data_IF_789329094610
#
_entry.id   IF_789329094610
#
_cell.length_a   1.000
_cell.length_b   1.000
_cell.length_c   1.000
_cell.angle_alpha   90.00
_cell.angle_beta   90.00
_cell.angle_gamma   90.00
#
_symmetry.space_group_name_H-M   'P 1'
#
loop_
_entity.id
_entity.type
_entity.pdbx_description
1 polymer ?
#
# COMPACT_ATOMS: atom_id res chain seq x y z
N UNK A 1 20.02 -9.25 -12.75
CA UNK A 1 19.38 -10.64 -11.65
C UNK A 1 18.62 -9.41 -10.82
N UNK A 2 17.13 -9.70 -11.01
CA UNK A 2 16.36 -9.44 -9.73
C UNK A 2 16.38 -9.90 -8.67
N UNK A 3 16.50 -9.64 -7.73
CA UNK A 3 16.61 -10.45 -6.32
C UNK A 3 15.17 -10.98 -5.69
N UNK A 4 14.73 -11.83 -6.53
CA UNK A 4 13.77 -12.92 -5.81
C UNK A 4 13.39 -12.65 -4.53
N UNK A 5 12.47 -11.26 -3.53
CA UNK A 5 12.29 -11.19 -2.61
C UNK A 5 11.87 -12.38 -2.17
N UNK A 6 11.46 -13.31 -1.08
CA UNK A 6 11.17 -14.21 -0.77
C UNK A 6 9.64 -13.62 -0.32
N UNK A 7 8.19 -14.49 -0.48
CA UNK A 7 6.87 -13.50 -0.42
C UNK A 7 6.83 -13.60 1.38
N UNK A 8 7.62 -14.51 2.09
CA UNK A 8 7.76 -14.65 3.78
C UNK A 8 8.33 -13.77 4.21
N UNK A 9 8.76 -12.67 3.69
CA UNK A 9 9.23 -11.20 4.09
C UNK A 9 8.16 -9.99 4.14
N UNK A 10 6.76 -10.22 3.57
CA UNK A 10 6.22 -9.44 2.93
C UNK A 10 5.44 -9.03 4.17
N UNK A 11 5.37 -7.87 5.20
CA UNK A 11 4.39 -8.03 6.10
C UNK A 11 3.76 -6.68 6.26
N UNK A 12 1.96 -6.77 6.40
CA UNK A 12 1.02 -5.90 6.13
C UNK A 12 1.43 -4.79 7.05
N UNK A 13 1.75 -3.51 6.44
CA UNK A 13 2.05 -2.30 6.90
C UNK A 13 1.13 -1.81 8.52
N UNK A 14 -0.18 -2.41 8.60
CA UNK A 14 -1.21 -1.77 9.33
C UNK A 14 -0.62 -3.09 10.73
N UNK A 15 -0.55 -4.22 10.47
CA UNK A 15 0.13 -5.18 11.76
C UNK A 15 1.64 -5.07 12.05
N UNK A 16 2.33 -4.38 11.08
CA UNK A 16 3.16 -3.86 11.59
C UNK A 16 3.61 -2.91 12.59
N UNK A 17 2.63 -1.81 12.17
CA UNK A 17 2.59 -0.24 12.70
C UNK A 17 1.37 -0.59 14.05
N UNK A 18 0.97 -1.31 13.70
CA UNK A 18 0.27 -2.12 15.35
C UNK A 18 1.02 -2.71 16.32
N UNK A 19 2.13 -3.41 16.06
CA UNK A 19 2.72 -4.11 16.73
C UNK A 19 4.00 -3.15 17.35
N UNK A 20 4.58 -2.43 16.46
CA UNK A 20 6.00 -2.20 16.24
C UNK A 20 5.46 -0.57 16.96
N UNK A 21 4.46 0.38 16.74
CA UNK A 21 4.10 1.89 16.70
C UNK A 21 3.33 1.52 18.21
N UNK A 22 1.97 1.35 17.82
CA UNK A 22 0.48 1.73 18.56
C UNK A 22 0.97 1.23 19.79
N UNK A 23 0.67 -0.14 20.16
CA UNK A 23 0.73 -1.21 21.04
C UNK A 23 2.09 -0.32 21.98
N UNK A 24 3.20 -0.29 21.77
CA UNK A 24 4.02 0.27 22.72
C UNK A 24 4.19 1.33 23.13
N UNK A 25 3.58 2.08 22.07
CA UNK A 25 2.81 3.49 22.61
C UNK A 25 2.22 3.81 23.67
N UNK A 26 1.05 2.76 23.94
CA UNK A 26 0.53 2.62 24.66
C UNK A 26 -1.03 3.61 24.80
N UNK A 27 -1.40 3.85 22.85
CA UNK A 27 -2.22 4.47 22.92
C UNK A 27 -3.91 3.25 22.60
N UNK A 28 -4.85 3.78 22.85
CA UNK A 28 -5.94 3.27 21.97
C UNK A 28 -6.14 3.35 21.10
N UNK A 29 -6.54 2.73 20.27
CA UNK A 29 -7.41 2.64 19.00
C UNK A 29 -8.03 3.70 18.68
N UNK A 30 -9.13 3.71 19.64
CA UNK A 30 -10.07 5.30 19.76
C UNK A 30 -9.38 6.10 19.99
N UNK A 31 -8.21 6.47 20.42
CA UNK A 31 -7.81 7.54 20.92
C UNK A 31 -7.33 8.26 19.50
N UNK A 32 -6.17 7.15 19.11
CA UNK A 32 -5.40 7.33 17.91
C UNK A 32 -6.58 7.46 16.75
N UNK A 33 -7.36 6.90 16.48
CA UNK A 33 -8.58 7.13 15.50
C UNK A 33 -9.61 8.56 15.67
N UNK A 34 -9.05 9.47 17.09
CA UNK A 34 -9.93 10.46 16.92
C UNK A 34 -8.73 12.04 17.03
N UNK A 35 -7.38 10.89 17.36
CA UNK A 35 -6.26 12.27 17.12
C UNK A 35 -6.11 12.25 15.32
N UNK A 36 -6.13 11.63 14.95
CA UNK A 36 -6.23 11.28 13.37
C UNK A 36 -7.29 11.58 13.01
N UNK A 37 -8.05 11.74 12.87
CA UNK A 37 -9.68 12.83 12.73
C UNK A 37 -9.69 11.33 11.62
N UNK A 38 -10.27 9.87 11.79
CA UNK A 38 -10.70 8.93 11.02
C UNK A 38 -11.34 8.34 11.87
N UNK A 39 -12.48 7.54 11.28
CA UNK A 39 -13.33 6.64 11.91
C UNK A 39 -12.38 5.58 12.88
N UNK A 40 -13.21 5.59 13.67
CA UNK A 40 -12.31 4.23 14.82
C UNK A 40 -12.34 2.64 13.78
N UNK A 41 -13.32 2.66 12.73
CA UNK A 41 -13.70 1.48 11.59
C UNK A 41 -12.24 1.09 10.92
N UNK A 42 -12.13 1.99 10.27
CA UNK A 42 -10.89 2.47 9.33
C UNK A 42 -9.55 2.17 9.65
N UNK A 43 -9.14 2.95 11.15
CA UNK A 43 -8.18 2.44 11.38
C UNK A 43 -8.06 0.87 12.17
N UNK A 44 -9.46 0.58 12.93
CA UNK A 44 -9.21 -1.08 13.00
C UNK A 44 -8.77 -1.46 12.15
N UNK A 45 -9.76 -1.89 10.99
CA UNK A 45 -9.52 -2.21 9.79
C UNK A 45 -7.78 -2.87 9.15
N UNK A 46 -7.45 -1.17 8.89
CA UNK A 46 -6.00 -1.13 9.05
C UNK A 46 -5.05 -1.93 10.18
N UNK A 47 -5.19 -1.19 11.18
CA UNK A 47 -4.33 -2.16 12.48
C UNK A 47 -4.61 -3.63 12.53
N UNK A 48 -5.62 -4.16 11.74
CA UNK A 48 -5.76 -5.74 11.33
C UNK A 48 -5.64 -6.29 10.63
N UNK A 49 -5.23 -5.37 9.08
CA UNK A 49 -4.39 -6.00 8.03
C UNK A 49 -5.67 -6.32 7.35
N UNK A 50 -6.88 -5.67 7.70
CA UNK A 50 -8.17 -5.82 6.78
C UNK A 50 -8.22 -4.82 5.57
N UNK A 51 -6.77 -3.68 5.52
CA UNK A 51 -7.58 -2.83 4.92
C UNK A 51 -5.62 -1.94 4.92
N UNK A 52 -5.63 -2.03 3.24
CA UNK A 52 -4.55 -1.33 2.99
C UNK A 52 -4.03 -0.12 3.45
N UNK A 53 -2.93 0.21 3.88
CA UNK A 53 -2.48 1.45 4.12
C UNK A 53 -2.60 2.68 3.14
N UNK A 54 -3.19 3.76 3.43
CA UNK A 54 -3.59 4.60 2.45
C UNK A 54 -2.02 5.24 2.34
N UNK A 55 -1.81 6.73 1.53
CA UNK A 55 -0.68 7.28 1.12
C UNK A 55 -1.48 8.54 2.08
N UNK A 56 -2.65 9.13 2.79
CA UNK A 56 -3.06 10.20 3.64
C UNK A 56 -2.95 9.57 5.03
N UNK A 57 -3.00 7.97 5.32
CA UNK A 57 -3.10 7.37 6.85
C UNK A 57 -1.23 7.48 7.23
N UNK A 58 -0.94 7.26 6.09
CA UNK A 58 0.94 7.11 6.24
C UNK A 58 1.33 8.49 6.95
N UNK A 59 0.60 9.41 6.05
CA UNK A 59 1.06 10.67 6.35
C UNK A 59 0.88 11.01 7.87
N UNK A 60 0.14 10.62 8.01
CA UNK A 60 -0.64 10.82 9.78
C UNK A 60 0.00 10.01 10.71
N UNK A 61 0.40 8.82 10.32
CA UNK A 61 1.25 7.67 11.25
C UNK A 61 2.99 8.95 10.84
N UNK A 62 3.08 9.37 10.04
CA UNK A 62 4.52 10.10 10.12
C UNK A 62 4.49 11.10 10.78
N UNK A 63 3.60 12.25 10.88
CA UNK A 63 3.35 13.24 11.67
C UNK A 63 3.38 13.08 13.03
N UNK A 64 2.24 12.15 13.75
CA UNK A 64 2.27 11.42 14.74
C UNK A 64 3.17 10.95 15.24
N UNK A 65 4.36 9.85 14.77
CA UNK A 65 5.20 9.20 15.10
C UNK A 65 6.58 9.28 14.63
N UNK A 66 6.84 10.17 13.42
CA UNK A 66 8.20 10.40 13.04
C UNK A 66 8.26 8.93 12.21
N UNK A 67 7.67 8.13 11.84
CA UNK A 67 8.28 7.33 11.05
C UNK A 67 7.77 7.73 9.75
N UNK A 68 9.08 7.69 8.50
CA UNK A 68 8.73 8.06 7.28
C UNK A 68 7.29 7.20 6.81
N UNK A 69 6.64 8.33 5.81
CA UNK A 69 5.39 7.90 5.48
C UNK A 69 6.14 7.27 4.12
N UNK A 70 6.65 7.67 3.46
CA UNK A 70 7.72 6.88 2.26
C UNK A 70 8.31 5.46 2.60
N UNK A 71 8.69 4.94 3.86
CA UNK A 71 9.18 3.98 4.26
C UNK A 71 7.60 3.08 4.68
N UNK A 72 6.73 3.19 5.23
CA UNK A 72 5.36 2.84 5.44
C UNK A 72 4.41 2.42 4.02
N UNK A 73 4.72 3.21 2.40
CA UNK A 73 4.15 2.73 1.74
C UNK A 73 5.34 2.31 0.89
N UNK A 74 6.51 1.94 0.99
CA UNK A 74 7.36 0.88 0.40
C UNK A 74 6.55 -0.69 0.97
N UNK A 75 6.52 -0.09 1.93
CA UNK A 75 6.20 -1.95 2.70
C UNK A 75 4.58 -2.71 2.14
N UNK A 76 4.21 -1.54 2.12
CA UNK A 76 2.51 -1.79 1.79
C UNK A 76 2.99 -2.31 -0.09
N UNK A 77 3.63 -1.35 -0.42
CA UNK A 77 3.69 -1.87 -1.78
C UNK A 77 3.99 -3.43 -2.02
N UNK A 78 5.35 -3.85 -1.22
CA UNK A 78 5.75 -5.12 -1.41
C UNK A 78 4.86 -6.02 -0.88
N UNK A 79 4.00 -5.89 0.42
CA UNK A 79 3.22 -7.05 0.73
C UNK A 79 1.77 -6.80 -0.27
N UNK A 80 1.46 -5.52 -1.15
CA UNK A 80 0.34 -5.89 -1.99
C UNK A 80 1.03 -6.77 -3.56
N UNK A 81 2.27 -6.22 -3.65
CA UNK A 81 2.59 -7.11 -5.04
C UNK A 81 3.09 -8.61 -4.21
N UNK A 82 3.25 -8.69 -2.91
CA UNK A 82 3.36 -10.56 -3.23
C UNK A 82 2.60 -11.19 -2.36
N UNK A 83 0.51 -10.15 -2.17
CA UNK A 83 -0.21 -11.53 -2.51
C UNK A 83 -1.11 -11.22 -4.70
N UNK A 84 -0.72 -10.38 -5.51
CA UNK A 84 -0.39 -9.99 -6.95
C UNK A 84 0.15 -10.81 -7.06
N UNK A 85 1.37 -11.67 -6.65
CA UNK A 85 2.39 -12.61 -6.97
C UNK A 85 1.79 -14.16 -7.15
N UNK A 86 0.93 -13.61 -6.13
CA UNK A 86 0.33 -15.41 -5.30
C UNK A 86 -0.79 -15.77 -6.52
N UNK A 87 -1.48 -14.94 -6.98
CA UNK A 87 -2.75 -15.02 -7.81
C UNK A 87 -2.00 -14.57 -9.66
N UNK A 88 -0.72 -14.25 -9.54
CA UNK A 88 -0.59 -13.91 -11.38
C UNK A 88 -1.04 -14.68 -12.27
N UNK A 89 -1.16 -16.28 -11.80
CA UNK A 89 -1.13 -17.51 -13.04
C UNK A 89 -2.92 -16.38 -13.62
N UNK A 90 -3.85 -15.94 -13.10
CA UNK A 90 -5.25 -15.35 -13.63
C UNK A 90 -5.18 -13.91 -13.75
N UNK A 91 -3.70 -14.03 -13.98
CA UNK A 91 -3.51 -12.32 -14.69
C UNK A 91 -3.26 -12.87 -16.36
N UNK A 92 -3.97 -12.37 -17.06
CA UNK A 92 -3.70 -13.25 -18.67
C UNK A 92 -3.52 -11.90 -19.53
N UNK A 93 -2.38 -11.47 -20.01
CA UNK A 93 -1.69 -10.67 -20.81
C UNK A 93 -0.71 -11.18 -21.40
N UNK A 94 -0.65 -10.81 -22.90
CA UNK A 94 0.12 -10.93 -23.67
C UNK A 94 1.44 -9.91 -23.94
N UNK A 95 2.56 -10.16 -24.45
CA UNK A 95 3.90 -9.45 -24.39
C UNK A 95 3.06 -8.73 -25.61
N UNK A 96 3.21 -6.80 -25.35
CA UNK A 96 2.72 -6.16 -26.33
C UNK A 96 3.93 -6.37 -27.30
N UNK A 97 3.51 -6.97 -28.63
CA UNK A 97 4.40 -6.45 -29.69
C UNK A 97 4.60 -4.82 -29.59
N UNK A 98 6.18 -4.73 -30.33
CA UNK A 98 6.55 -3.34 -30.64
C UNK A 98 6.00 -3.10 -31.79
N UNK A 99 4.66 -2.91 -31.84
CA UNK A 99 4.03 -1.42 -32.92
C UNK A 99 2.56 -1.90 -32.95
N UNK A 100 2.05 -0.74 -31.28
CA UNK A 100 0.68 0.00 -32.04
C UNK A 100 1.34 0.59 -32.72
N UNK A 101 0.93 1.16 -33.97
CA UNK A 101 0.93 2.18 -35.08
C UNK A 101 -0.20 3.38 -34.17
N UNK A 102 -0.04 3.95 -34.01
CA UNK A 102 -0.95 5.03 -33.35
C UNK A 102 -1.00 5.51 -34.24
N UNK A 103 -2.59 5.24 -35.18
CA UNK A 103 -3.11 5.91 -36.32
C UNK A 103 -3.43 7.07 -35.90
N UNK A 104 -2.69 8.33 -35.52
CA UNK A 104 -2.94 9.78 -35.58
C UNK A 104 -3.26 9.94 -36.94
N UNK A 105 -5.07 9.41 -37.34
CA UNK A 105 -5.24 10.59 -38.46
C UNK A 105 -5.56 11.73 -38.36
N UNK A 106 -4.33 12.16 -38.64
CA UNK A 106 -4.44 14.62 -38.67
C UNK A 106 -5.45 14.42 -39.84
N UNK A 107 -6.56 15.23 -39.08
CA UNK A 107 -7.72 16.03 -40.10
C UNK A 107 -7.41 16.90 -39.72
N UNK A 108 -5.96 17.41 -40.63
CA UNK A 108 -6.08 18.39 -41.28
C UNK A 108 -7.09 19.28 -42.37
N UNK A 109 -7.18 20.18 -42.88
CA UNK A 109 -8.35 20.68 -43.30
C UNK A 109 -8.51 20.69 -44.43
N UNK A 110 -9.54 20.84 -44.87
CA UNK A 110 -10.41 21.41 -46.56
C UNK A 110 -11.75 22.12 -46.20
#
# INVERSE_FOLDING_TARGET
MAIKMHPSLAVHAGEWLRTEIVEPAGITVSGLASHFGVSRQALSALLNGRASLSADMAIRFEKAFGVKADTLMRMQSAFDMAQARAHEGEIHVGPLAAAMPHSVSVMEGA
#
